data_IF_064568864706
#
_entry.id   IF_064568864706
#
_cell.length_a   1.000
_cell.length_b   1.000
_cell.length_c   1.000
_cell.angle_alpha   90.00
_cell.angle_beta   90.00
_cell.angle_gamma   90.00
#
_symmetry.space_group_name_H-M   'P 1'
#
loop_
_entity.id
_entity.type
_entity.pdbx_description
1 polymer ?
#
# COMPACT_ATOMS: atom_id res chain seq x y z
N UNK A 1 -16.64 6.40 -7.66
CA UNK A 1 -16.48 5.63 -6.29
C UNK A 1 -16.58 6.31 -5.10
N UNK A 2 -17.29 6.92 -4.29
CA UNK A 2 -17.02 7.29 -2.80
C UNK A 2 -16.25 6.50 -2.25
N UNK A 3 -14.87 7.36 -2.05
CA UNK A 3 -13.37 6.79 -1.30
C UNK A 3 -14.04 7.44 0.25
N UNK A 4 -14.06 6.21 1.42
CA UNK A 4 -14.33 6.59 2.34
C UNK A 4 -13.35 7.72 3.45
N UNK A 5 -13.57 8.28 4.39
CA UNK A 5 -12.83 9.10 5.19
C UNK A 5 -11.93 8.15 5.57
N UNK A 6 -10.33 8.02 5.50
CA UNK A 6 -9.34 7.63 5.82
C UNK A 6 -8.21 7.36 5.44
N UNK A 7 -7.03 6.77 5.94
CA UNK A 7 -5.78 6.67 5.68
C UNK A 7 -5.64 6.13 3.93
N UNK A 8 -4.89 6.12 3.13
CA UNK A 8 -4.50 5.38 1.79
C UNK A 8 -2.59 5.16 1.62
N UNK A 9 -2.30 3.91 1.40
CA UNK A 9 -1.25 3.74 1.26
C UNK A 9 -1.06 3.85 -0.17
N UNK A 10 -0.27 4.50 -0.88
CA UNK A 10 0.73 4.89 -2.28
C UNK A 10 1.68 3.63 -2.25
N UNK A 11 2.22 3.13 -3.20
CA UNK A 11 3.37 2.64 -3.41
C UNK A 11 3.86 2.88 -4.58
N UNK A 12 4.98 3.34 -4.30
CA UNK A 12 6.12 4.61 -5.14
C UNK A 12 7.11 3.74 -5.43
N UNK A 13 7.01 3.14 -6.73
CA UNK A 13 8.20 2.83 -7.21
C UNK A 13 8.94 3.26 -8.39
N UNK A 14 8.41 4.34 -9.16
CA UNK A 14 8.63 4.86 -9.97
C UNK A 14 8.98 6.68 -9.40
N UNK A 15 9.81 7.31 -9.54
CA UNK A 15 10.26 8.48 -8.95
C UNK A 15 9.32 9.80 -9.47
N UNK A 16 8.85 9.81 -10.75
CA UNK A 16 8.13 11.12 -10.81
C UNK A 16 6.76 11.14 -10.78
N UNK A 17 5.99 10.03 -10.48
CA UNK A 17 5.01 9.76 -10.34
C UNK A 17 4.05 10.31 -9.55
N UNK A 18 4.19 9.79 -8.28
CA UNK A 18 3.95 10.01 -6.88
C UNK A 18 3.43 11.38 -6.50
N UNK A 19 5.11 12.19 -6.57
CA UNK A 19 4.48 13.79 -6.20
C UNK A 19 3.44 14.66 -7.38
N UNK A 20 3.70 14.10 -8.72
CA UNK A 20 2.41 14.85 -9.78
C UNK A 20 0.90 14.25 -9.17
N UNK A 21 0.56 12.95 -9.23
CA UNK A 21 -0.24 12.57 -8.91
C UNK A 21 -0.64 13.40 -7.59
N UNK A 22 -0.15 13.26 -6.56
CA UNK A 22 -0.60 14.15 -5.29
C UNK A 22 -1.01 14.90 -5.13
N UNK A 23 -0.07 16.21 -5.93
CA UNK A 23 -0.63 17.66 -6.39
C UNK A 23 -1.25 17.82 -6.93
N UNK A 24 -2.00 16.98 -7.59
CA UNK A 24 -3.49 17.24 -8.46
C UNK A 24 -4.25 16.55 -7.40
N UNK A 25 -4.34 15.25 -6.56
CA UNK A 25 -5.17 14.74 -6.15
C UNK A 25 -5.60 15.90 -4.55
N UNK A 26 -4.75 16.89 -4.32
CA UNK A 26 -4.64 17.62 -3.13
C UNK A 26 -4.93 18.93 -3.70
N UNK A 27 -5.38 19.30 -4.82
CA UNK A 27 -5.27 20.38 -5.22
C UNK A 27 -7.22 20.18 -5.93
N UNK A 28 -7.48 19.16 -6.03
CA UNK A 28 -8.95 19.05 -6.23
C UNK A 28 -9.38 19.71 -4.52
N UNK A 29 -10.52 20.28 -4.65
CA UNK A 29 -11.15 20.97 -3.10
C UNK A 29 -12.07 20.10 -2.16
N UNK A 30 -11.68 19.45 -2.40
CA UNK A 30 -12.36 17.95 -1.27
C UNK A 30 -11.71 18.07 0.17
N UNK A 31 -12.95 18.88 1.01
CA UNK A 31 -12.33 18.55 2.59
C UNK A 31 -12.02 17.24 3.18
N UNK A 32 -12.34 16.19 2.23
CA UNK A 32 -12.05 14.98 2.91
C UNK A 32 -10.77 14.36 2.91
N UNK A 33 -10.19 15.61 1.91
CA UNK A 33 -8.41 14.70 1.52
C UNK A 33 -7.88 13.90 2.54
N UNK A 34 -7.33 12.86 2.08
CA UNK A 34 -7.40 11.43 2.43
C UNK A 34 -5.84 11.72 2.86
N UNK A 35 -5.49 10.91 4.26
CA UNK A 35 -4.66 10.83 5.03
C UNK A 35 -3.37 9.96 4.09
N UNK A 36 -2.75 10.45 2.88
CA UNK A 36 -1.90 9.33 2.00
C UNK A 36 -0.53 9.26 3.05
N UNK A 37 -0.53 8.27 3.28
CA UNK A 37 1.03 7.31 3.71
C UNK A 37 1.43 6.72 2.20
N UNK A 38 3.00 7.03 2.16
CA UNK A 38 3.66 6.98 1.38
C UNK A 38 4.57 5.80 1.11
N UNK A 39 5.04 4.69 0.54
CA UNK A 39 6.08 3.51 0.81
C UNK A 39 6.76 3.21 -0.80
N UNK A 40 8.21 3.29 -0.22
CA UNK A 40 9.22 3.09 -1.40
C UNK A 40 10.41 3.03 -1.43
N UNK A 41 11.23 3.11 -2.30
CA UNK A 41 12.74 2.48 -1.87
C UNK A 41 13.55 4.01 -1.89
N UNK A 42 13.13 5.14 -2.51
CA UNK A 42 13.80 6.34 -2.37
C UNK A 42 13.59 7.46 -1.25
N UNK A 43 13.97 6.88 -0.08
CA UNK A 43 14.34 7.79 1.44
C UNK A 43 13.62 9.36 0.73
N UNK A 44 15.01 9.67 0.04
CA UNK A 44 15.08 11.14 -0.02
C UNK A 44 14.12 12.15 -0.65
N UNK A 45 13.68 10.91 -1.70
CA UNK A 45 11.99 11.64 -2.52
C UNK A 45 11.11 11.37 -1.29
N UNK A 46 11.09 11.07 -0.70
CA UNK A 46 9.90 10.13 0.40
C UNK A 46 9.44 11.41 1.44
N UNK A 47 11.22 11.58 2.13
CA UNK A 47 11.33 12.91 3.13
C UNK A 47 10.99 13.82 2.76
N UNK A 48 11.06 14.12 1.09
CA UNK A 48 11.00 15.91 0.47
C UNK A 48 9.44 15.81 0.29
N UNK A 49 8.37 14.47 -0.10
CA UNK A 49 7.37 14.77 0.07
C UNK A 49 6.49 15.49 1.36
N UNK A 50 6.91 14.42 2.56
CA UNK A 50 6.70 15.00 3.75
C UNK A 50 6.95 16.24 4.55
N UNK A 51 8.26 16.70 4.06
CA UNK A 51 8.67 18.27 4.30
C UNK A 51 7.59 18.78 3.24
N UNK A 52 7.03 18.92 2.13
CA UNK A 52 6.45 19.87 1.33
C UNK A 52 5.17 19.16 1.94
N UNK A 53 4.58 18.66 2.69
CA UNK A 53 3.48 18.65 3.33
C UNK A 53 2.35 17.68 2.20
N UNK A 54 3.23 16.94 1.49
CA UNK A 54 2.28 16.18 0.03
C UNK A 54 1.31 15.25 0.90
N UNK A 55 2.32 14.50 1.45
CA UNK A 55 1.83 13.16 2.73
C UNK A 55 1.60 13.27 3.86
N UNK A 56 1.11 12.45 4.51
CA UNK A 56 1.29 12.47 5.98
C UNK A 56 1.97 11.65 7.04
N UNK A 57 2.53 10.77 6.00
CA UNK A 57 3.52 9.72 6.69
C UNK A 57 4.37 9.52 5.58
N UNK A 58 5.46 8.71 5.59
CA UNK A 58 6.35 7.57 4.51
C UNK A 58 7.17 6.44 5.16
N UNK A 59 7.14 5.51 4.39
CA UNK A 59 7.55 4.36 5.13
C UNK A 59 8.80 3.88 3.64
N UNK A 60 10.21 3.50 4.27
CA UNK A 60 10.99 3.12 3.28
C UNK A 60 10.30 1.24 3.15
N UNK A 61 10.43 1.12 2.00
CA UNK A 61 10.40 0.17 1.33
C UNK A 61 10.82 -0.88 0.01
N UNK A 62 11.61 -1.70 0.11
CA UNK A 62 11.69 -2.42 -0.84
C UNK A 62 11.43 -3.32 -0.94
N UNK A 63 9.93 -3.19 -2.42
CA UNK A 63 8.84 -4.06 -2.72
C UNK A 63 9.42 -5.44 -3.16
N UNK A 64 10.11 -5.20 -3.39
CA UNK A 64 11.22 -6.66 -3.87
C UNK A 64 11.78 -7.68 -2.77
N UNK A 65 11.92 -7.34 -1.64
CA UNK A 65 12.49 -7.60 -0.60
C UNK A 65 10.65 -8.08 0.27
N UNK A 66 10.32 -9.10 0.67
CA UNK A 66 9.27 -9.79 1.21
C UNK A 66 9.38 -9.26 2.53
N UNK A 67 10.73 -9.47 3.37
CA UNK A 67 10.80 -8.79 4.92
C UNK A 67 10.13 -7.34 4.91
N UNK A 68 11.06 -6.51 3.68
CA UNK A 68 10.67 -5.32 4.42
C UNK A 68 9.24 -5.08 4.04
N UNK A 69 8.37 -5.52 3.50
CA UNK A 69 7.04 -5.42 2.93
C UNK A 69 5.91 -5.95 4.36
N UNK A 70 6.73 -7.13 5.69
CA UNK A 70 6.52 -7.12 6.60
C UNK A 70 6.28 -6.17 7.06
N UNK A 71 7.62 -5.82 7.45
CA UNK A 71 8.04 -4.79 8.17
C UNK A 71 6.93 -4.21 7.88
N UNK A 72 6.63 -3.12 6.74
CA UNK A 72 5.54 -2.01 6.21
C UNK A 72 4.31 -2.29 6.76
N UNK A 73 3.38 -3.57 6.48
CA UNK A 73 2.52 -4.17 6.84
C UNK A 73 2.32 -3.56 8.38
N UNK A 74 3.23 -4.15 9.61
CA UNK A 74 3.52 -4.36 10.86
C UNK A 74 3.64 -2.77 10.74
N UNK A 75 4.04 -1.93 10.79
CA UNK A 75 4.19 -0.55 10.82
C UNK A 75 2.85 0.25 10.92
N UNK A 76 2.46 -0.48 8.99
CA UNK A 76 0.77 0.43 8.85
C UNK A 76 -0.02 0.01 9.45
N UNK A 77 -0.37 -1.33 9.90
CA UNK A 77 -1.21 -1.82 10.99
C UNK A 77 -1.21 -1.12 12.54
N UNK A 78 0.22 -0.59 13.21
CA UNK A 78 0.35 -0.43 14.41
C UNK A 78 -0.05 0.94 14.55
N UNK A 79 0.23 2.07 13.53
CA UNK A 79 0.41 3.23 13.23
C UNK A 79 -0.87 4.15 12.55
N UNK A 80 -1.37 3.65 11.85
CA UNK A 80 -2.27 3.84 10.32
C UNK A 80 -3.31 2.73 9.99
N UNK A 81 -4.37 3.50 10.33
CA UNK A 81 -6.18 2.54 9.71
C UNK A 81 -5.80 2.92 7.91
N UNK A 82 -5.15 1.95 7.42
CA UNK A 82 -4.98 1.83 6.13
C UNK A 82 -6.44 1.72 5.39
N UNK A 83 -7.12 2.31 4.58
CA UNK A 83 -8.40 2.19 3.98
C UNK A 83 -7.98 1.39 2.09
N UNK A 84 -7.08 1.49 1.26
CA UNK A 84 -6.61 0.67 0.80
C UNK A 84 -5.45 1.11 0.16
N UNK A 85 -4.89 0.13 -1.05
CA UNK A 85 -3.71 0.67 -1.57
C UNK A 85 -3.77 1.44 -3.06
N UNK A 86 -3.16 1.88 -3.27
CA UNK A 86 -2.81 2.78 -4.32
C UNK A 86 -1.34 2.08 -5.36
N UNK A 87 -1.61 1.93 -6.27
CA UNK A 87 -0.20 2.08 -7.06
C UNK A 87 -0.62 2.38 -8.89
N UNK A 88 0.28 2.92 -9.24
CA UNK A 88 0.47 3.60 -10.83
C UNK A 88 -0.10 2.58 -11.53
N UNK A 89 -0.33 2.58 -12.87
CA UNK A 89 -0.72 1.58 -13.60
C UNK A 89 0.41 1.14 -14.16
N UNK A 90 1.39 1.53 -14.55
CA UNK A 90 2.64 1.45 -15.50
C UNK A 90 3.09 0.57 -14.66
N UNK A 91 3.49 0.85 -13.44
CA UNK A 91 4.32 -0.47 -12.30
C UNK A 91 3.39 -1.54 -11.84
N UNK A 92 2.09 -1.21 -11.74
CA UNK A 92 1.09 -2.47 -11.48
C UNK A 92 1.06 -3.58 -12.65
N UNK A 93 1.45 -2.88 -13.51
CA UNK A 93 1.11 -3.72 -15.21
C UNK A 93 2.17 -4.55 -15.70
N UNK A 94 3.39 -3.63 -15.14
CA UNK A 94 5.03 -4.65 -15.69
C UNK A 94 5.33 -5.27 -14.50
N UNK A 95 4.78 -5.47 -13.06
CA UNK A 95 4.82 -6.20 -12.31
C UNK A 95 5.26 -7.59 -12.73
N UNK A 96 6.13 -8.52 -12.27
CA UNK A 96 6.51 -9.99 -12.26
C UNK A 96 5.31 -10.99 -11.70
N UNK A 97 5.14 -12.10 -11.76
CA UNK A 97 4.35 -12.60 -10.73
C UNK A 97 4.70 -12.41 -9.17
N UNK A 98 6.08 -12.24 -8.93
CA UNK A 98 6.42 -12.03 -7.68
C UNK A 98 5.69 -10.97 -6.93
N UNK A 99 6.04 -9.66 -8.22
CA UNK A 99 5.81 -8.53 -7.44
C UNK A 99 4.09 -8.43 -7.47
N UNK A 100 3.39 -8.77 -8.19
CA UNK A 100 1.90 -9.33 -8.23
C UNK A 100 1.57 -9.65 -7.29
N UNK A 101 1.49 -11.23 -6.72
CA UNK A 101 1.57 -11.72 -5.52
C UNK A 101 1.76 -10.93 -4.29
N UNK A 102 2.77 -10.03 -3.97
CA UNK A 102 3.19 -8.75 -3.20
C UNK A 102 2.14 -8.15 -3.21
N UNK A 103 1.58 -7.58 -4.66
CA UNK A 103 0.72 -6.27 -4.42
C UNK A 103 -0.87 -6.77 -4.38
N UNK A 104 -1.20 -8.12 -4.32
CA UNK A 104 -2.29 -8.83 -3.95
C UNK A 104 -2.88 -9.13 -2.59
N UNK A 105 -1.54 -9.05 -1.87
CA UNK A 105 -1.40 -9.81 -0.61
C UNK A 105 -1.17 -8.16 0.67
N UNK A 106 -1.18 -6.85 -0.38
CA UNK A 106 -0.95 -5.82 0.75
C UNK A 106 -2.64 -5.37 1.44
N UNK A 107 -3.59 -5.43 0.54
CA UNK A 107 -4.60 -4.99 1.27
C UNK A 107 -6.15 -5.41 0.09
N UNK A 108 -7.00 -5.57 0.66
CA UNK A 108 -8.37 -6.25 0.04
C UNK A 108 -8.64 -5.16 -0.78
N UNK A 109 -9.06 -3.68 -0.70
CA UNK A 109 -8.97 -3.01 -1.72
C UNK A 109 -8.11 -2.42 -1.89
N UNK A 110 -7.67 -2.31 -3.40
CA UNK A 110 -6.94 -2.13 -4.12
C UNK A 110 -6.96 -1.43 -5.74
N UNK A 111 -6.35 -0.12 -5.63
CA UNK A 111 -6.78 0.55 -6.76
C UNK A 111 -5.86 1.27 -8.02
N UNK A 112 -6.02 1.04 -8.40
CA UNK A 112 -4.61 1.07 -10.12
C UNK A 112 -5.17 2.91 -10.38
N UNK A 113 -4.23 3.87 -10.65
CA UNK A 113 -4.03 5.12 -10.71
C UNK A 113 -3.60 5.36 -12.28
N UNK A 114 -4.76 5.75 -12.36
CA UNK A 114 -4.07 5.55 -14.29
C UNK A 114 -4.20 7.20 -14.65
N UNK A 115 -2.96 8.05 -15.38
CA UNK A 115 -2.76 9.04 -15.97
C UNK A 115 -3.60 9.27 -17.34
N UNK A 116 -4.05 10.35 -17.36
CA UNK A 116 -5.22 10.63 -18.62
C UNK A 116 -4.44 11.93 -19.08
N UNK A 117 -4.97 13.04 -20.15
CA UNK A 117 -5.06 13.49 -20.87
C UNK A 117 -5.50 14.89 -19.60
N UNK A 118 -6.87 14.92 -18.99
CA UNK A 118 -6.97 15.45 -18.14
C UNK A 118 -6.89 15.67 -16.65
N UNK A 119 -6.14 14.85 -16.34
CA UNK A 119 -5.26 14.52 -14.67
C UNK A 119 -5.48 13.29 -14.34
N UNK A 120 -5.94 12.82 -13.29
CA UNK A 120 -6.13 11.45 -13.04
C UNK A 120 -7.40 10.37 -12.44
N UNK A 121 -7.14 9.23 -13.10
CA UNK A 121 -8.62 8.33 -12.91
C UNK A 121 -8.16 7.39 -12.36
N UNK A 122 -8.71 6.82 -10.73
CA UNK A 122 -8.48 5.54 -9.90
C UNK A 122 -9.59 4.57 -10.52
N UNK A 123 -9.04 3.51 -10.58
CA UNK A 123 -10.20 2.22 -10.75
C UNK A 123 -9.55 1.17 -9.83
N UNK A 124 -10.77 0.24 -9.30
CA UNK A 124 -10.42 -0.95 -8.78
C UNK A 124 -9.78 -1.92 -9.15
N UNK A 125 -9.02 -2.54 -8.46
CA UNK A 125 -7.62 -3.82 -9.28
C UNK A 125 -8.98 -5.14 -9.02
N UNK A 126 -9.21 -6.09 -9.47
CA UNK A 126 -10.34 -7.31 -9.70
C UNK A 126 -9.50 -8.72 -9.55
N UNK A 127 -8.23 -8.22 -9.11
CA UNK A 127 -7.73 -9.64 -9.11
C UNK A 127 -8.18 -10.41 -7.83
N UNK A 128 -7.61 -11.46 -6.92
CA UNK A 128 -7.80 -12.11 -6.14
C UNK A 128 -7.09 -11.60 -5.24
N UNK A 129 -7.42 -11.28 -3.99
CA UNK A 129 -6.45 -11.36 -2.75
C UNK A 129 -6.28 -12.17 -2.25
N UNK A 130 -4.65 -12.26 -1.87
CA UNK A 130 -4.17 -12.92 -0.26
C UNK A 130 -3.78 -12.78 0.97
N UNK A 131 -4.66 -12.75 1.58
CA UNK A 131 -4.76 -11.81 2.87
C UNK A 131 -3.48 -12.92 3.56
N UNK A 132 -2.30 -12.12 4.38
CA UNK A 132 -1.52 -12.77 5.14
C UNK A 132 -0.19 -11.65 5.67
N UNK A 133 0.48 -12.50 6.20
CA UNK A 133 1.71 -10.93 7.01
C UNK A 133 2.09 -10.29 6.41
N UNK A 134 1.74 -9.52 4.92
CA UNK A 134 1.91 -8.81 3.78
C UNK A 134 0.76 -7.85 4.31
N UNK A 135 -0.27 -8.15 4.52
CA UNK A 135 -1.48 -8.00 4.23
C UNK A 135 -1.21 -6.42 5.55
N UNK A 136 -2.24 -5.12 5.38
CA UNK A 136 -1.91 -4.15 6.41
C UNK A 136 -3.12 -3.80 7.01
N UNK A 137 -4.41 -4.59 6.73
CA UNK A 137 -5.31 -4.68 6.90
C UNK A 137 -5.93 -5.74 8.02
N UNK A 138 -4.95 -6.19 8.30
CA UNK A 138 -4.98 -8.00 9.06
C UNK A 138 -4.66 -7.49 10.35
N UNK A 139 -5.50 -8.61 11.67
CA UNK A 139 -4.97 -8.32 12.97
C UNK A 139 -3.36 -9.61 13.06
N UNK A 140 -2.35 -9.18 12.92
CA UNK A 140 -1.01 -9.75 12.61
C UNK A 140 -1.01 -11.08 13.69
N UNK A 141 -1.65 -10.96 14.74
CA UNK A 141 -1.95 -11.79 15.82
C UNK A 141 -2.42 -13.32 15.03
N UNK A 142 -3.25 -13.39 14.11
CA UNK A 142 -3.72 -14.45 13.38
C UNK A 142 -2.96 -14.89 12.64
N UNK A 143 -1.77 -14.26 12.14
CA UNK A 143 -1.12 -15.01 11.13
C UNK A 143 -0.06 -15.77 12.16
N UNK A 144 0.40 -15.32 13.36
CA UNK A 144 1.23 -16.25 13.98
C UNK A 144 0.57 -17.38 14.93
N UNK A 145 -0.50 -17.46 15.09
CA UNK A 145 -1.57 -18.50 15.75
C UNK A 145 -1.37 -19.32 14.70
N UNK A 146 -1.69 -19.05 13.16
CA UNK A 146 -1.73 -19.84 12.11
C UNK A 146 -0.50 -20.94 11.80
N UNK A 147 1.01 -20.23 11.91
CA UNK A 147 1.84 -20.82 12.03
C UNK A 147 1.95 -21.59 12.85
N UNK A 148 1.67 -21.40 14.63
CA UNK A 148 2.06 -21.84 15.54
C UNK A 148 1.10 -23.30 15.37
N UNK A 149 -0.30 -23.14 15.01
CA UNK A 149 -1.00 -24.55 15.45
C UNK A 149 -0.57 -25.53 13.58
N UNK A 150 0.07 -24.94 12.89
CA UNK A 150 1.23 -25.96 11.54
C UNK A 150 2.35 -26.76 12.35
N UNK A 151 2.81 -26.19 13.19
CA UNK A 151 4.25 -26.12 13.77
C UNK A 151 3.68 -27.04 14.98
N UNK A 152 2.93 -27.91 15.59
CA UNK A 152 1.84 -28.72 16.82
C UNK A 152 2.72 -30.46 16.04
N UNK A 153 3.44 -31.04 16.60
CA UNK A 153 2.77 -32.34 15.90
C UNK A 153 2.05 -32.96 16.98
N UNK A 154 1.33 -33.50 16.26
CA UNK A 154 0.82 -34.82 17.06
C UNK A 154 1.48 -35.91 18.17
N UNK A 155 1.85 -35.10 18.79
CA UNK A 155 2.68 -36.18 20.25
C UNK A 155 2.10 -36.01 21.62
N UNK A 156 0.43 -36.27 21.84
CA UNK A 156 -0.07 -36.53 23.04
C UNK A 156 -1.45 -37.51 22.77
N UNK A 157 -1.38 -38.40 22.87
CA UNK A 157 -2.29 -39.65 22.77
C UNK A 157 -2.11 -40.53 23.84
#
# INVERSE_FOLDING_TARGET
>A
MEIKTGSYLLIDIDNEFSRSFIKHYINSNDPAKKDIVIAGANTQKLVKMMFDELVKDYCYCDIENEISISELASYLHEHHDIQGVLFNQTDYLLADDTQRFIYNSLHEKRYMVIQTDQGYEIKPIKDECHSNHLSCDTDIAQTAQELTELLTPEYEK
#
